data_IF_098405170160
#
_entry.id   IF_098405170160
#
_cell.length_a   1.000
_cell.length_b   1.000
_cell.length_c   1.000
_cell.angle_alpha   90.00
_cell.angle_beta   90.00
_cell.angle_gamma   90.00
#
_symmetry.space_group_name_H-M   'P 1'
#
loop_
_entity.id
_entity.type
_entity.pdbx_description
1 polymer ?
#
# COMPACT_ATOMS: atom_id res chain seq x y z
N UNK A 1 32.14 6.12 -6.98
CA UNK A 1 31.58 4.63 -6.79
C UNK A 1 31.64 4.08 -7.41
N UNK A 2 31.66 3.08 -7.74
CA UNK A 2 32.13 2.01 -8.94
C UNK A 2 30.53 1.82 -9.67
N UNK A 3 30.21 2.50 -10.95
CA UNK A 3 28.96 1.87 -11.60
C UNK A 3 28.76 0.56 -11.69
N UNK A 4 28.88 -0.41 -11.31
CA UNK A 4 29.15 -1.94 -11.29
C UNK A 4 27.65 -2.92 -10.94
N UNK A 5 26.88 -2.12 -9.81
CA UNK A 5 25.98 -2.90 -8.92
C UNK A 5 24.31 -2.18 -9.44
N UNK A 6 24.28 -1.10 -10.65
CA UNK A 6 23.05 -0.32 -10.78
C UNK A 6 22.34 -1.45 -12.19
N UNK A 7 21.17 -2.22 -12.19
CA UNK A 7 20.66 -3.26 -13.29
C UNK A 7 20.49 -4.86 -12.84
N UNK A 8 20.74 -4.37 -11.56
CA UNK A 8 19.78 -6.08 -11.65
C UNK A 8 18.57 -6.63 -11.48
N UNK A 9 17.28 -5.70 -11.58
CA UNK A 9 16.11 -5.97 -11.83
C UNK A 9 15.63 -6.42 -13.06
N UNK A 10 15.23 -7.34 -13.38
CA UNK A 10 14.79 -7.63 -14.85
C UNK A 10 13.28 -7.24 -14.66
N UNK A 11 12.89 -7.42 -16.14
CA UNK A 11 11.76 -6.34 -16.53
C UNK A 11 10.32 -7.74 -15.58
N UNK A 12 10.56 -9.11 -15.54
CA UNK A 12 9.87 -9.82 -14.57
C UNK A 12 10.15 -9.62 -12.99
N UNK A 13 11.12 -9.57 -12.44
CA UNK A 13 11.24 -9.12 -11.15
C UNK A 13 10.68 -7.72 -10.52
N UNK A 14 10.71 -6.72 -11.96
CA UNK A 14 9.92 -5.33 -11.61
C UNK A 14 8.69 -5.92 -11.48
N UNK A 15 7.68 -6.40 -12.67
CA UNK A 15 6.04 -6.86 -12.47
C UNK A 15 5.66 -8.04 -11.10
N UNK A 16 6.69 -8.84 -10.76
CA UNK A 16 6.42 -9.42 -9.46
C UNK A 16 6.49 -8.44 -8.49
N UNK A 17 7.65 -7.76 -7.99
CA UNK A 17 7.81 -6.42 -7.23
C UNK A 17 6.99 -5.54 -7.34
N UNK A 18 6.06 -4.75 -8.54
CA UNK A 18 4.68 -4.70 -8.43
C UNK A 18 3.39 -5.34 -7.79
N UNK A 19 3.19 -6.76 -8.29
CA UNK A 19 2.15 -7.52 -7.93
C UNK A 19 2.17 -7.45 -6.37
N UNK A 20 3.49 -7.97 -5.55
CA UNK A 20 3.82 -8.00 -4.27
C UNK A 20 3.24 -6.20 -3.46
N UNK A 21 3.36 -5.39 -4.28
CA UNK A 21 3.21 -3.84 -3.90
C UNK A 21 2.02 -4.07 -3.70
N UNK A 22 0.96 -4.17 -4.74
CA UNK A 22 -0.50 -3.71 -5.45
C UNK A 22 -1.59 -5.40 -4.65
N UNK A 23 -1.23 -6.36 -5.26
CA UNK A 23 -2.05 -7.31 -5.54
C UNK A 23 -2.16 -8.00 -4.36
N UNK A 24 -3.78 -7.83 -3.32
CA UNK A 24 -3.67 -9.27 -2.50
C UNK A 24 -4.92 -9.63 -2.83
N UNK A 25 -5.42 -11.00 -3.15
CA UNK A 25 -6.59 -11.76 -2.91
C UNK A 25 -7.35 -11.41 -1.64
N UNK A 26 -6.97 -10.89 -0.58
CA UNK A 26 -7.26 -10.67 1.00
C UNK A 26 -8.24 -9.33 0.66
N UNK A 27 -7.31 -8.02 -0.04
CA UNK A 27 -8.01 -6.72 -0.84
C UNK A 27 -9.57 -6.81 -1.38
N UNK A 28 -9.23 -8.30 -2.68
CA UNK A 28 -10.56 -8.60 -3.03
C UNK A 28 -11.66 -9.00 -1.83
N UNK A 29 -11.24 -9.69 -1.31
CA UNK A 29 -12.36 -9.82 0.16
C UNK A 29 -12.55 -8.90 0.93
N UNK A 30 -11.91 -8.17 1.32
CA UNK A 30 -12.27 -6.59 2.24
C UNK A 30 -12.93 -6.02 1.53
N UNK A 31 -12.94 -5.56 0.08
CA UNK A 31 -13.53 -4.88 -0.63
C UNK A 31 -15.09 -5.14 -0.62
N UNK A 32 -15.36 -6.69 -0.80
CA UNK A 32 -16.35 -7.53 -1.22
C UNK A 32 -17.42 -7.36 0.08
N UNK A 33 -16.65 -7.71 1.10
CA UNK A 33 -17.49 -7.31 2.30
C UNK A 33 -18.34 -5.83 2.47
N UNK A 34 -17.16 -5.38 2.30
CA UNK A 34 -17.87 -3.48 2.34
C UNK A 34 -19.07 -3.32 0.54
N UNK A 35 -18.66 -3.71 -0.20
CA UNK A 35 -19.16 -3.13 -1.43
C UNK A 35 -19.89 -4.05 -2.07
N UNK A 36 -20.02 -5.11 -2.03
CA UNK A 36 -20.22 -6.51 -2.63
C UNK A 36 -19.93 -7.07 -3.83
N UNK A 37 -20.47 -7.32 -4.95
CA UNK A 37 -20.55 -7.25 -6.26
C UNK A 37 -20.07 -5.87 -7.12
N UNK A 38 -20.16 -4.78 -6.12
CA UNK A 38 -19.79 -3.76 -6.77
C UNK A 38 -18.38 -3.36 -6.64
N UNK A 39 -17.38 -4.53 -5.45
CA UNK A 39 -16.33 -3.81 -5.88
C UNK A 39 -15.08 -4.05 -7.22
N UNK A 40 -16.50 -4.87 -7.95
CA UNK A 40 -15.79 -5.38 -9.66
C UNK A 40 -15.36 -4.34 -10.68
N UNK A 41 -16.78 -3.98 -10.67
CA UNK A 41 -16.44 -2.11 -11.43
C UNK A 41 -15.96 -1.12 -10.78
N UNK A 42 -16.14 -1.29 -9.60
CA UNK A 42 -14.99 0.02 -8.98
C UNK A 42 -13.53 -0.49 -9.29
N UNK A 43 -12.95 -1.37 -8.88
CA UNK A 43 -12.01 -1.67 -9.40
C UNK A 43 -11.43 -1.75 -10.11
N UNK A 44 -12.27 -1.82 -11.38
CA UNK A 44 -11.85 -1.63 -13.19
C UNK A 44 -11.70 0.26 -13.18
N UNK A 45 -12.60 0.50 -12.46
CA UNK A 45 -12.42 2.15 -12.49
C UNK A 45 -11.60 2.70 -11.73
N UNK A 46 -11.37 2.06 -10.66
CA UNK A 46 -10.38 2.58 -10.14
C UNK A 46 -8.62 2.13 -10.93
N UNK A 47 -8.53 1.31 -11.26
CA UNK A 47 -7.43 1.01 -12.74
C UNK A 47 -7.19 2.09 -13.55
N UNK A 48 -9.02 2.28 -14.41
CA UNK A 48 -8.42 3.57 -15.20
C UNK A 48 -8.18 4.78 -14.91
N UNK A 49 -9.22 5.42 -13.58
CA UNK A 49 -9.01 6.49 -13.24
C UNK A 49 -8.13 6.81 -12.03
N UNK A 50 -7.69 5.93 -11.71
CA UNK A 50 -6.71 6.00 -10.47
C UNK A 50 -5.11 5.50 -10.68
N UNK A 51 -5.27 4.23 -10.60
CA UNK A 51 -3.78 3.58 -10.78
C UNK A 51 -2.91 3.69 -11.71
N UNK A 52 -3.41 3.91 -12.99
CA UNK A 52 -2.73 3.96 -14.31
C UNK A 52 -2.42 5.86 -14.61
N UNK A 53 -3.39 6.09 -14.26
CA UNK A 53 -2.49 7.73 -14.02
C UNK A 53 -2.19 8.11 -12.76
N UNK A 54 -1.71 7.14 -11.83
CA UNK A 54 -0.57 7.56 -10.79
C UNK A 54 0.62 6.84 -11.04
N UNK A 55 0.51 5.62 -11.91
CA UNK A 55 1.67 5.26 -11.87
C UNK A 55 2.39 6.10 -13.06
N UNK A 56 1.42 6.90 -14.08
CA UNK A 56 2.23 7.52 -15.04
C UNK A 56 2.92 9.09 -14.19
N UNK A 57 2.20 9.35 -13.58
CA UNK A 57 2.55 10.68 -12.73
C UNK A 57 3.94 10.75 -11.47
N UNK A 58 4.08 8.88 -11.26
CA UNK A 58 5.69 8.06 -10.66
C UNK A 58 6.30 8.47 -11.55
N UNK A 59 6.16 7.63 -13.06
CA UNK A 59 6.69 7.62 -13.87
C UNK A 59 7.75 8.82 -14.74
N UNK A 60 6.44 9.96 -14.73
CA UNK A 60 7.65 10.68 -14.71
C UNK A 60 8.19 11.73 -13.89
N UNK A 61 7.74 12.04 -12.66
CA UNK A 61 8.66 12.35 -11.82
C UNK A 61 9.78 11.29 -11.30
N UNK A 62 10.04 10.46 -11.79
CA UNK A 62 11.38 9.44 -11.77
C UNK A 62 11.70 9.63 -12.67
N UNK A 63 11.52 10.23 -14.36
CA UNK A 63 12.46 10.72 -15.15
C UNK A 63 13.17 11.64 -15.21
N UNK A 64 12.53 12.97 -14.19
CA UNK A 64 12.73 14.08 -13.82
C UNK A 64 14.06 13.80 -12.69
N UNK A 65 13.97 12.92 -11.82
CA UNK A 65 14.68 12.95 -10.88
C UNK A 65 15.60 11.55 -10.82
N UNK A 66 16.55 11.45 -12.02
CA UNK A 66 17.31 10.01 -12.37
C UNK A 66 18.00 9.53 -11.02
N UNK A 67 18.40 10.64 -10.32
CA UNK A 67 19.90 10.44 -9.36
C UNK A 67 18.75 9.96 -7.61
N UNK A 68 17.55 9.82 -7.64
CA UNK A 68 17.14 10.35 -6.55
C UNK A 68 16.93 8.56 -6.04
N UNK A 69 17.83 8.09 -4.61
CA UNK A 69 17.52 7.06 -4.45
C UNK A 69 16.03 6.82 -3.51
N UNK A 70 15.48 7.05 -3.47
CA UNK A 70 14.28 7.35 -2.33
C UNK A 70 12.58 7.60 -2.78
N UNK A 71 13.15 8.66 -4.07
CA UNK A 71 12.05 8.83 -5.05
C UNK A 71 10.97 9.66 -4.40
N UNK A 72 10.23 9.37 -3.62
CA UNK A 72 9.20 10.33 -2.82
C UNK A 72 9.21 11.54 -2.12
N UNK A 73 11.14 11.84 -1.51
CA UNK A 73 11.14 12.88 -1.11
C UNK A 73 11.58 13.83 -2.29
N UNK A 74 12.54 13.13 -3.43
CA UNK A 74 12.73 13.72 -4.35
C UNK A 74 11.96 14.85 -5.26
N UNK A 75 11.00 13.84 -5.47
CA UNK A 75 9.59 13.80 -6.28
C UNK A 75 9.23 15.21 -6.04
N UNK A 76 8.73 15.46 -4.52
CA UNK A 76 8.13 16.56 -4.31
C UNK A 76 9.13 17.64 -4.07
N UNK A 77 9.97 17.61 -3.55
CA UNK A 77 11.35 18.38 -2.71
C UNK A 77 11.46 18.86 -4.94
N UNK A 78 11.82 18.64 -5.88
CA UNK A 78 12.27 19.06 -7.22
C UNK A 78 10.72 20.37 -7.44
N UNK A 79 9.70 19.97 -7.07
CA UNK A 79 8.38 20.54 -6.88
C UNK A 79 8.18 21.64 -6.16
N UNK A 80 7.60 21.15 -4.97
CA UNK A 80 7.48 21.97 -3.97
C UNK A 80 8.27 22.80 -2.78
N UNK A 81 9.47 22.12 -2.77
CA UNK A 81 10.65 21.86 -1.79
C UNK A 81 10.62 21.37 -0.63
N UNK A 82 11.94 21.78 0.41
CA UNK A 82 12.28 20.60 1.37
C UNK A 82 11.17 20.76 2.08
N UNK A 83 10.30 21.21 2.70
CA UNK A 83 9.53 20.95 3.98
C UNK A 83 8.03 20.30 3.12
N UNK A 84 7.70 20.46 2.16
CA UNK A 84 6.43 19.61 1.54
C UNK A 84 7.17 18.41 1.33
N UNK A 85 7.89 17.88 0.70
CA UNK A 85 8.86 16.82 0.95
C UNK A 85 9.35 16.06 1.61
N UNK A 86 9.42 16.57 2.98
CA UNK A 86 9.20 16.21 4.41
C UNK A 86 8.41 15.79 4.85
N UNK A 87 6.91 16.74 4.84
CA UNK A 87 5.94 16.21 5.36
C UNK A 87 5.30 15.04 4.59
N UNK A 88 5.76 15.23 3.12
CA UNK A 88 5.46 13.64 2.33
C UNK A 88 5.55 12.05 2.52
N UNK A 89 6.87 12.48 2.72
CA UNK A 89 7.60 11.04 3.13
C UNK A 89 7.63 10.51 4.68
N UNK A 90 7.42 11.73 5.46
CA UNK A 90 7.10 11.46 6.69
C UNK A 90 5.65 10.87 6.74
N UNK A 91 4.40 11.64 5.99
CA UNK A 91 3.13 10.71 6.29
C UNK A 91 2.79 9.37 5.65
N UNK A 92 3.94 9.15 4.76
CA UNK A 92 4.11 8.07 3.96
C UNK A 92 4.33 7.01 4.77
N UNK A 93 5.64 7.20 5.84
CA UNK A 93 6.53 6.28 6.90
C UNK A 93 5.40 6.37 7.99
N UNK A 94 4.86 7.16 8.75
CA UNK A 94 4.00 7.04 9.72
C UNK A 94 2.56 6.60 9.56
N UNK A 95 1.82 6.63 8.35
CA UNK A 95 0.65 6.17 8.27
C UNK A 95 0.37 4.33 8.15
N UNK A 96 2.17 4.25 7.57
CA UNK A 96 2.33 2.85 7.55
C UNK A 96 2.84 1.96 8.56
N UNK A 97 2.89 2.77 9.91
CA UNK A 97 3.18 2.29 11.41
C UNK A 97 1.65 1.56 11.86
N UNK A 98 0.43 2.11 11.31
CA UNK A 98 -0.48 1.85 11.90
C UNK A 98 -1.32 0.43 10.87
N UNK A 99 -0.48 -0.14 9.98
CA UNK A 99 -0.91 -0.86 9.08
C UNK A 99 -0.54 -2.41 9.74
N UNK A 100 0.94 -2.64 10.52
CA UNK A 100 1.68 -3.78 11.00
C UNK A 100 0.83 -4.47 12.23
N UNK A 101 -0.67 -3.18 12.76
CA UNK A 101 -0.95 -3.75 13.55
C UNK A 101 -2.65 -4.54 13.28
N UNK A 102 -2.52 -4.15 11.95
CA UNK A 102 -3.67 -5.69 11.12
C UNK A 102 -2.87 -6.44 10.57
N UNK A 103 -1.94 -6.51 10.04
CA UNK A 103 -1.18 -7.28 9.37
C UNK A 103 -0.36 -8.32 10.27
N UNK A 104 -0.14 -7.91 10.89
CA UNK A 104 0.63 -9.25 11.70
C UNK A 104 -0.37 -10.03 12.27
N UNK A 105 -1.39 -9.94 12.89
CA UNK A 105 -2.56 -10.94 13.02
C UNK A 105 -3.00 -11.57 12.01
N UNK A 106 -3.15 -11.36 11.07
CA UNK A 106 -3.46 -11.82 9.46
C UNK A 106 -2.17 -12.97 9.88
N UNK A 107 -1.00 -12.67 9.43
CA UNK A 107 0.20 -13.34 9.05
C UNK A 107 -0.08 -14.84 10.38
N UNK A 108 -0.09 -14.70 11.24
CA UNK A 108 -0.68 -15.15 12.68
C UNK A 108 -2.06 -16.40 11.84
N UNK A 109 -3.21 -16.17 11.64
CA UNK A 109 -3.82 -16.55 11.62
C UNK A 109 -3.57 -17.72 10.16
N UNK A 110 -3.05 -16.97 9.26
CA UNK A 110 -2.73 -18.00 7.99
C UNK A 110 -1.76 -18.70 8.14
N UNK A 111 -0.75 -18.48 9.05
CA UNK A 111 0.09 -19.76 9.22
C UNK A 111 -0.81 -21.00 10.92
N UNK A 112 -1.62 -20.76 11.26
CA UNK A 112 -2.69 -21.70 12.13
C UNK A 112 -3.36 -22.38 10.54
N UNK A 113 -3.88 -22.05 9.90
CA UNK A 113 -4.39 -22.67 8.73
C UNK A 113 -3.43 -23.84 8.18
N UNK A 114 -2.05 -23.28 7.82
CA UNK A 114 -1.11 -23.62 7.10
C UNK A 114 -0.67 -24.91 7.81
N UNK A 115 -0.31 -24.66 9.22
CA UNK A 115 -0.07 -25.91 9.86
C UNK A 115 -1.11 -26.75 10.48
N UNK A 116 -1.97 -26.23 10.83
CA UNK A 116 -3.21 -26.79 11.71
C UNK A 116 -4.16 -27.41 10.95
N UNK A 117 -4.87 -26.71 10.02
CA UNK A 117 -5.95 -27.06 8.64
C UNK A 117 -6.65 -25.85 9.37
N UNK A 118 -6.79 -25.34 9.94
CA UNK A 118 -7.44 -24.55 11.01
C UNK A 118 -7.89 -23.29 11.72
N UNK A 119 -8.66 -22.11 11.81
CA UNK A 119 -7.74 -21.00 12.48
C UNK A 119 -7.85 -21.63 14.02
N UNK A 120 -6.52 -21.09 14.54
CA UNK A 120 -6.25 -21.13 16.13
C UNK A 120 -6.70 -19.79 16.57
N UNK A 121 -7.45 -19.33 17.45
CA UNK A 121 -7.48 -18.46 18.20
C UNK A 121 -6.97 -18.29 19.22
N UNK A 122 -5.93 -17.46 19.21
CA UNK A 122 -4.48 -17.35 20.24
C UNK A 122 -5.60 -16.11 21.11
N UNK A 123 -5.13 -16.39 22.33
CA UNK A 123 -5.33 -14.87 23.44
C UNK A 123 -4.97 -13.75 22.31
N UNK A 124 -5.23 -12.79 23.01
CA UNK A 124 -5.11 -11.27 22.81
C UNK A 124 -3.34 -11.19 23.26
N UNK A 125 -3.09 -11.60 24.11
CA UNK A 125 -1.57 -11.37 24.14
C UNK A 125 -0.35 -12.53 24.14
N UNK A 126 -1.15 -13.33 23.28
CA UNK A 126 -0.44 -14.43 22.78
C UNK A 126 -0.44 -13.89 21.46
N UNK A 127 -0.80 -13.39 20.76
CA UNK A 127 -0.86 -13.07 19.77
C UNK A 127 -0.04 -11.51 19.34
N UNK A 128 -0.01 -10.71 20.46
CA UNK A 128 0.77 -9.87 20.40
C UNK A 128 2.14 -9.95 20.77
N UNK A 129 2.49 -11.04 21.38
CA UNK A 129 4.14 -11.34 22.03
C UNK A 129 5.09 -12.03 20.03
N UNK A 130 3.51 -12.72 19.87
CA UNK A 130 3.83 -13.16 18.52
C UNK A 130 4.33 -12.49 17.29
N UNK A 131 3.27 -11.33 17.35
CA UNK A 131 3.58 -10.25 16.30
C UNK A 131 5.06 -9.63 16.65
N UNK A 132 4.81 -9.38 18.02
CA UNK A 132 6.77 -8.34 18.18
C UNK A 132 8.13 -9.32 17.59
N UNK A 133 7.67 -10.78 18.23
CA UNK A 133 8.95 -11.38 17.18
C UNK A 133 8.81 -11.83 16.10
N UNK A 134 8.03 -11.72 15.12
CA UNK A 134 7.86 -11.85 13.85
C UNK A 134 8.24 -10.22 12.94
N UNK A 135 7.63 -9.31 13.68
CA UNK A 135 8.17 -8.13 13.45
C UNK A 135 9.63 -7.57 13.90
N UNK A 136 9.73 -8.17 14.88
CA UNK A 136 11.37 -8.18 15.00
C UNK A 136 12.54 -8.41 14.10
N UNK A 137 11.99 -9.95 13.71
CA UNK A 137 12.29 -10.73 12.28
C UNK A 137 12.43 -10.13 11.30
N UNK A 138 11.33 -9.64 10.98
CA UNK A 138 10.83 -8.76 9.72
C UNK A 138 11.98 -7.58 9.41
N UNK A 139 12.25 -7.18 10.28
CA UNK A 139 12.89 -5.93 10.80
C UNK A 139 14.22 -5.87 10.38
N UNK A 140 14.82 -7.14 11.12
CA UNK A 140 15.97 -7.85 10.50
C UNK A 140 16.35 -7.94 9.15
N UNK A 141 15.29 -9.03 8.90
CA UNK A 141 15.70 -9.16 7.34
C UNK A 141 15.71 -7.86 6.66
N UNK A 142 14.79 -6.84 7.01
CA UNK A 142 14.66 -5.61 5.84
C UNK A 142 15.83 -4.52 6.10
N UNK A 143 17.02 -5.39 6.75
CA UNK A 143 18.08 -4.54 7.35
C UNK A 143 19.29 -4.80 5.84
N UNK A 144 18.81 -6.01 5.52
CA UNK A 144 19.82 -6.74 4.81
C UNK A 144 19.29 -6.20 3.06
N UNK A 145 18.43 -5.54 3.21
CA UNK A 145 17.96 -4.89 1.37
C UNK A 145 17.41 -5.84 0.51
N UNK A 146 17.78 -5.24 -0.60
CA UNK A 146 16.52 -5.40 -2.15
C UNK A 146 17.17 -6.93 -2.30
N UNK A 147 18.67 -7.56 -1.73
CA UNK A 147 19.16 -8.84 -2.27
C UNK A 147 18.34 -9.93 -1.54
N UNK A 148 17.75 -9.84 -0.09
CA UNK A 148 16.82 -10.54 0.56
C UNK A 148 15.33 -10.65 0.23
N UNK A 149 15.05 -9.41 0.10
CA UNK A 149 13.67 -9.01 -0.65
C UNK A 149 13.13 -9.62 -1.42
N UNK A 150 14.22 -8.98 -2.73
CA UNK A 150 13.76 -9.95 -4.06
C UNK A 150 13.49 -11.22 -4.04
N UNK A 151 14.16 -12.19 -4.33
CA UNK A 151 13.69 -13.05 -4.01
C UNK A 151 12.24 -14.43 -3.51
N UNK A 152 12.17 -13.65 -2.07
CA UNK A 152 11.00 -14.13 -1.58
C UNK A 152 9.98 -13.47 -1.66
N UNK A 153 10.15 -12.12 -2.24
CA UNK A 153 8.63 -11.36 -2.85
C UNK A 153 8.35 -11.97 -4.15
N UNK A 154 9.36 -12.37 -4.99
CA UNK A 154 8.93 -13.13 -6.23
C UNK A 154 8.59 -14.52 -6.43
N UNK A 155 8.94 -15.35 -5.28
CA UNK A 155 7.88 -16.63 -4.94
C UNK A 155 6.97 -16.13 -4.78
N UNK A 156 6.74 -15.20 -3.08
CA UNK A 156 5.17 -15.17 -2.38
C UNK A 156 4.31 -14.46 -3.51
N UNK A 157 4.72 -13.50 -4.62
CA UNK A 157 4.11 -13.10 -5.52
C UNK A 157 3.30 -13.69 -6.41
N UNK A 158 4.40 -15.38 -7.08
CA UNK A 158 4.04 -16.22 -8.12
C UNK A 158 3.16 -17.43 -7.37
N UNK A 159 3.34 -17.58 -6.45
CA UNK A 159 1.86 -18.07 -5.37
C UNK A 159 0.56 -18.06 -5.06
N UNK A 160 0.89 -16.40 -4.81
CA UNK A 160 -0.65 -16.32 -4.66
C UNK A 160 -1.13 -15.62 -5.79
N UNK A 161 -0.18 -15.25 -7.19
CA UNK A 161 -1.06 -15.06 -8.50
C UNK A 161 -1.49 -16.61 -8.82
N UNK A 162 -0.40 -17.44 -8.55
CA UNK A 162 -1.61 -18.57 -8.86
C UNK A 162 -2.30 -19.71 -8.69
N UNK A 163 -2.62 -18.78 -7.20
CA UNK A 163 -3.67 -19.26 -5.93
C UNK A 163 -4.76 -18.69 -6.83
N UNK A 164 -5.09 -16.72 -6.88
CA UNK A 164 -5.55 -16.65 -7.77
C UNK A 164 -6.48 -16.99 -9.11
N UNK A 165 -5.34 -17.48 -10.05
CA UNK A 165 -5.89 -18.19 -11.05
C UNK A 165 -6.29 -19.16 -11.26
N UNK A 166 -6.11 -20.20 -9.97
CA UNK A 166 -6.78 -21.31 -9.95
C UNK A 166 -8.18 -21.36 -9.36
N UNK A 167 -8.22 -20.27 -8.54
CA UNK A 167 -9.79 -20.06 -7.95
C UNK A 167 -10.49 -19.18 -9.53
N UNK A 168 -9.87 -18.18 -10.48
CA UNK A 168 -10.97 -17.95 -11.17
C UNK A 168 -10.98 -18.68 -12.31
N UNK A 169 -10.26 -19.74 -12.31
CA UNK A 169 -10.24 -21.24 -13.29
C UNK A 169 -11.65 -21.95 -12.66
N UNK A 170 -11.64 -22.52 -11.49
CA UNK A 170 -12.50 -23.28 -10.58
C UNK A 170 -14.05 -22.40 -10.25
N UNK A 171 -13.29 -21.24 -9.80
CA UNK A 171 -15.02 -20.82 -9.96
C UNK A 171 -15.91 -20.23 -11.31
N UNK A 172 -14.90 -19.95 -12.03
CA UNK A 172 -15.53 -20.08 -13.38
C UNK A 172 -16.17 -21.00 -14.22
N UNK A 173 -15.28 -22.32 -13.60
CA UNK A 173 -15.51 -23.56 -14.36
C UNK A 173 -17.07 -24.34 -13.22
N UNK A 174 -17.12 -23.85 -12.55
CA UNK A 174 -18.40 -24.20 -11.20
C UNK A 174 -19.64 -23.53 -12.12
N UNK A 175 -19.53 -22.10 -12.48
CA UNK A 175 -20.66 -21.07 -12.95
C UNK A 175 -21.05 -22.27 -14.08
N UNK A 176 -19.80 -22.06 -14.91
CA UNK A 176 -20.31 -22.78 -16.18
C UNK A 176 -21.42 -24.14 -15.89
N UNK A 177 -20.58 -24.74 -15.01
CA UNK A 177 -21.46 -25.84 -14.46
C UNK A 177 -22.70 -25.72 -13.85
N UNK A 178 -23.32 -25.00 -13.86
CA UNK A 178 -24.82 -24.38 -13.42
C UNK A 178 -24.56 -23.67 -11.87
N UNK A 179 -23.47 -24.15 -11.37
CA UNK A 179 -23.85 -23.31 -9.92
C UNK A 179 -24.29 -22.16 -9.72
N UNK A 180 -25.06 -22.27 -8.66
CA UNK A 180 -25.75 -20.61 -8.12
C UNK A 180 -25.32 -19.95 -7.26
N UNK A 181 -24.62 -19.08 -7.85
CA UNK A 181 -23.39 -17.74 -7.12
C UNK A 181 -24.33 -18.20 -5.49
N UNK A 182 -23.54 -17.83 -4.29
CA UNK A 182 -24.07 -17.56 -3.09
C UNK A 182 -24.84 -15.94 -3.19
N UNK A 183 -24.32 -14.74 -3.66
CA UNK A 183 -24.88 -13.59 -3.84
C UNK A 183 -25.14 -13.64 -5.80
N UNK A 184 -26.15 -13.30 -6.23
CA UNK A 184 -26.72 -13.48 -7.57
C UNK A 184 -26.04 -12.02 -8.47
N UNK A 185 -25.44 -12.66 -9.23
CA UNK A 185 -24.02 -12.00 -10.03
C UNK A 185 -25.14 -10.97 -11.29
N UNK A 186 -25.71 -10.23 -11.23
CA UNK A 186 -26.58 -9.22 -11.52
C UNK A 186 -26.02 -8.04 -11.64
N UNK A 187 -26.45 -7.29 -13.06
CA UNK A 187 -26.19 -5.33 -13.26
C UNK A 187 -26.51 -4.76 -11.96
N UNK A 188 -27.49 -5.06 -11.82
CA UNK A 188 -28.03 -4.33 -10.22
C UNK A 188 -27.52 -4.33 -8.97
N UNK A 189 -27.14 -5.85 -9.07
CA UNK A 189 -25.64 -6.05 -7.37
C UNK A 189 -24.38 -5.53 -8.10
N UNK A 190 -24.24 -4.73 -9.46
CA UNK A 190 -22.62 -4.22 -9.58
C UNK A 190 -22.72 -2.70 -9.64
N UNK A 191 -23.80 -1.84 -9.58
CA UNK A 191 -24.58 -0.93 -8.92
C UNK A 191 -24.10 -0.13 -7.67
N UNK A 192 -22.86 0.49 -7.33
CA UNK A 192 -23.36 0.50 -5.66
C UNK A 192 -24.01 1.71 -5.70
N UNK A 193 -24.46 1.70 -4.13
CA UNK A 193 -25.19 2.91 -3.86
C UNK A 193 -24.94 4.02 -3.48
N UNK A 194 -24.73 4.91 -4.33
CA UNK A 194 -23.99 6.68 -4.31
C UNK A 194 -24.47 7.09 -3.59
N UNK A 195 -23.59 6.94 -2.29
CA UNK A 195 -24.27 7.91 -0.99
C UNK A 195 -22.99 8.19 -0.19
N UNK A 196 -22.98 8.81 0.94
CA UNK A 196 -21.78 9.33 1.49
C UNK A 196 -20.86 7.85 2.32
N UNK A 197 -21.77 7.18 2.81
CA UNK A 197 -20.90 5.78 3.12
C UNK A 197 -20.48 5.46 1.99
N UNK A 198 -20.87 5.25 1.19
CA UNK A 198 -20.16 4.42 -0.57
C UNK A 198 -18.95 5.80 -0.64
N UNK A 199 -19.01 6.94 -0.35
CA UNK A 199 -17.75 7.24 -0.70
C UNK A 199 -16.58 7.69 -0.13
N UNK A 200 -16.88 7.19 1.38
CA UNK A 200 -15.89 7.01 2.49
C UNK A 200 -15.37 5.19 2.14
N UNK A 201 -16.02 4.24 1.82
CA UNK A 201 -15.72 3.33 1.28
C UNK A 201 -14.80 2.86 -0.07
N UNK A 202 -14.85 4.12 -1.12
CA UNK A 202 -14.29 3.72 -2.09
C UNK A 202 -12.56 3.84 -1.68
N UNK A 203 -12.09 4.38 -0.83
CA UNK A 203 -10.89 5.04 0.04
C UNK A 203 -10.26 3.53 0.18
N UNK A 204 -10.89 2.41 0.29
CA UNK A 204 -10.76 1.31 0.69
C UNK A 204 -10.11 0.38 -0.89
N UNK A 205 -10.97 0.58 -2.10
CA UNK A 205 -10.37 0.52 -3.18
C UNK A 205 -9.33 1.39 -3.85
N UNK A 206 -8.77 2.60 -3.22
CA UNK A 206 -7.74 3.24 -4.12
C UNK A 206 -6.64 2.74 -2.78
N UNK A 207 -6.45 2.55 -1.66
CA UNK A 207 -5.82 1.94 -0.54
C UNK A 207 -5.10 0.52 -1.44
N UNK A 208 -6.11 0.09 -1.83
CA UNK A 208 -5.65 -1.54 -2.43
C UNK A 208 -5.28 -1.60 -3.95
N UNK A 209 -5.63 -0.07 -4.63
CA UNK A 209 -4.94 -0.10 -5.60
C UNK A 209 -3.83 0.81 -5.57
N UNK A 210 -3.29 1.45 -4.68
CA UNK A 210 -2.20 1.96 -4.18
C UNK A 210 -0.91 1.06 -4.05
N UNK A 211 0.08 1.46 -3.78
CA UNK A 211 1.89 0.99 -3.68
C UNK A 211 2.55 1.08 -4.88
N UNK A 212 2.46 1.72 -5.98
CA UNK A 212 3.21 1.71 -6.93
C UNK A 212 4.31 2.74 -6.83
N UNK A 213 3.99 3.74 -6.02
CA UNK A 213 5.10 4.56 -5.83
C UNK A 213 6.02 3.84 -4.61
N UNK A 214 6.02 2.50 -4.02
CA UNK A 214 6.87 1.94 -3.33
C UNK A 214 7.74 1.19 -4.38
N UNK A 215 7.25 0.76 -5.52
CA UNK A 215 8.01 0.29 -6.64
C UNK A 215 8.96 1.07 -7.32
N UNK A 216 8.47 2.22 -6.91
CA UNK A 216 9.72 3.66 -7.90
C UNK A 216 11.25 3.68 -7.08
N UNK A 217 11.20 3.62 -6.07
CA UNK A 217 12.27 3.63 -5.24
C UNK A 217 13.33 2.74 -5.45
N UNK A 218 13.00 1.24 -6.52
CA UNK A 218 13.66 0.49 -7.31
C UNK A 218 13.99 0.28 -8.51
N UNK A 219 13.65 1.51 -9.17
CA UNK A 219 14.04 2.05 -10.59
C UNK A 219 15.17 2.23 -11.07
N UNK A 220 16.19 2.73 -10.29
CA UNK A 220 17.40 2.82 -10.29
C UNK A 220 18.17 1.61 -10.49
N UNK A 221 18.04 0.72 -10.18
CA UNK A 221 18.16 -0.89 -10.21
C UNK A 221 17.72 -1.40 -11.25
N UNK A 222 16.49 -1.14 -12.07
CA UNK A 222 15.80 -1.94 -13.36
C UNK A 222 16.54 -1.66 -14.59
N UNK A 223 16.92 -2.97 -14.90
CA UNK A 223 17.32 -2.91 -16.43
C UNK A 223 16.58 -1.76 -17.05
N UNK A 224 17.24 -1.39 -18.32
CA UNK A 224 16.81 -0.54 -18.91
C UNK A 224 16.06 1.06 -18.32
N UNK A 225 17.07 0.67 -17.25
CA UNK A 225 16.12 2.36 -16.52
C UNK A 225 14.60 2.80 -16.26
N UNK A 226 14.38 3.75 -16.70
CA UNK A 226 13.26 4.88 -15.87
C UNK A 226 11.75 4.29 -17.42
N UNK A 227 12.85 4.34 -18.82
CA UNK A 227 11.72 3.40 -19.96
C UNK A 227 11.12 2.42 -19.69
N UNK A 228 12.04 1.19 -19.44
CA UNK A 228 11.78 -0.24 -18.94
C UNK A 228 10.65 0.00 -17.73
N UNK A 229 10.96 0.70 -16.88
CA UNK A 229 9.89 0.81 -15.51
C UNK A 229 8.88 1.09 -16.22
N UNK A 230 8.48 2.50 -16.90
CA UNK A 230 7.48 2.75 -17.08
C UNK A 230 6.41 1.96 -17.68
N UNK A 231 7.00 1.16 -19.11
CA UNK A 231 6.28 0.04 -19.49
C UNK A 231 5.84 -1.34 -18.77
N UNK A 232 6.77 -1.27 -18.01
CA UNK A 232 6.56 -2.60 -16.72
C UNK A 232 5.58 -1.95 -15.91
N UNK A 233 5.13 -1.31 -15.45
CA UNK A 233 4.32 -0.15 -14.35
C UNK A 233 2.78 -0.57 -14.63
N UNK A 234 2.75 -0.11 -16.15
CA UNK A 234 1.58 0.64 -16.69
C UNK A 234 1.09 -1.34 -16.90
N UNK A 235 1.66 -2.10 -17.76
CA UNK A 235 1.23 -3.19 -18.23
C UNK A 235 0.95 -4.14 -16.30
N UNK A 236 1.60 -3.88 -15.20
CA UNK A 236 1.08 -4.59 -14.14
C UNK A 236 -0.26 -4.28 -13.54
N UNK A 237 0.18 -2.38 -13.43
CA UNK A 237 -1.36 -2.25 -13.69
C UNK A 237 -2.88 -2.47 -14.32
N UNK A 238 -2.41 -2.62 -15.65
CA UNK A 238 -3.54 -3.10 -16.13
C UNK A 238 -3.90 -4.67 -15.57
N UNK A 239 -3.09 -5.51 -15.63
CA UNK A 239 -2.96 -6.90 -15.23
C UNK A 239 -3.67 -6.90 -13.81
N UNK A 240 -3.36 -6.21 -13.00
CA UNK A 240 -3.58 -6.47 -11.44
C UNK A 240 -5.07 -5.40 -11.29
N UNK A 241 -5.20 -4.52 -12.42
CA UNK A 241 -6.71 -4.22 -12.36
C UNK A 241 -8.25 -4.97 -13.04
N UNK A 242 -7.62 -6.42 -13.78
CA UNK A 242 -8.13 -7.27 -14.51
C UNK A 242 -8.01 -8.14 -13.26
N UNK A 243 -7.34 -8.62 -12.74
CA UNK A 243 -7.16 -9.52 -11.70
C UNK A 243 -8.50 -9.34 -10.48
N UNK A 244 -8.19 -8.20 -9.70
CA UNK A 244 -8.51 -7.58 -9.19
C UNK A 244 -10.58 -7.41 -9.45
N UNK A 245 -10.66 -7.16 -10.86
CA UNK A 245 -11.89 -7.06 -10.99
C UNK A 245 -12.71 -8.22 -11.52
N UNK A 246 -11.85 -9.22 -12.21
CA UNK A 246 -12.54 -10.53 -12.29
C UNK A 246 -12.98 -11.09 -11.26
N UNK A 247 -11.59 -11.22 -10.40
CA UNK A 247 -11.97 -11.94 -8.91
C UNK A 247 -12.70 -11.47 -7.83
N UNK A 248 -13.42 -9.99 -8.19
CA UNK A 248 -13.97 -9.39 -6.94
C UNK A 248 -15.55 -10.00 -7.40
N UNK A 249 -15.94 -10.26 -9.05
CA UNK A 249 -16.86 -10.76 -9.71
C UNK A 249 -17.20 -12.70 -8.98
N UNK A 250 -16.14 -12.78 -9.00
CA UNK A 250 -16.07 -14.69 -8.72
C UNK A 250 -16.24 -15.04 -7.34
N UNK A 251 -15.99 -13.91 -6.52
CA UNK A 251 -15.69 -14.16 -4.87
C UNK A 251 -16.89 -14.93 -4.13
N UNK A 252 -17.92 -14.34 -4.83
CA UNK A 252 -19.56 -14.70 -4.24
C UNK A 252 -19.69 -16.07 -4.81
N UNK A 253 -19.50 -16.73 -5.22
CA UNK A 253 -19.90 -18.16 -6.08
C UNK A 253 -19.90 -19.11 -5.17
N UNK A 254 -18.93 -18.93 -4.25
CA UNK A 254 -19.50 -20.07 -2.74
C UNK A 254 -19.55 -19.32 -1.58
N UNK A 255 -19.53 -18.18 -1.53
CA UNK A 255 -19.63 -17.48 -0.23
C UNK A 255 -20.75 -16.38 -0.67
N UNK A 256 -21.63 -15.97 0.57
CA UNK A 256 -22.28 -15.04 0.43
C UNK A 256 -20.88 -13.19 0.72
N UNK A 257 -21.44 -12.11 0.46
CA UNK A 257 -20.46 -11.00 0.79
C UNK A 257 -20.32 -10.65 2.53
N UNK A 258 -22.10 -11.02 2.60
CA UNK A 258 -22.35 -11.37 4.26
C UNK A 258 -21.68 -11.65 5.16
N UNK A 259 -21.21 -12.76 4.34
CA UNK A 259 -20.44 -14.38 5.12
C UNK A 259 -19.16 -14.29 5.51
N UNK A 260 -18.50 -13.13 4.34
CA UNK A 260 -16.94 -13.35 4.39
C UNK A 260 -16.59 -12.45 5.61
N UNK A 261 -15.18 -13.35 6.03
CA UNK A 261 -14.44 -12.63 6.87
C UNK A 261 -13.01 -11.53 6.88
N UNK A 262 -13.12 -10.72 7.63
CA UNK A 262 -11.78 -10.16 6.85
C UNK A 262 -10.50 -10.89 7.41
N UNK A 263 -10.23 -11.71 8.65
CA UNK A 263 -9.27 -13.01 8.85
C UNK A 263 -10.07 -14.03 8.65
N UNK A 264 -9.24 -14.52 7.63
CA UNK A 264 -9.10 -16.03 7.06
C UNK A 264 -9.81 -16.43 5.71
N UNK A 265 -10.57 -15.04 5.01
CA UNK A 265 -11.65 -15.01 4.31
C UNK A 265 -11.38 -15.75 2.77
N UNK A 266 -9.90 -15.86 2.64
CA UNK A 266 -8.85 -16.45 1.38
C UNK A 266 -9.41 -18.07 2.16
N UNK A 267 -9.29 -18.49 2.96
CA UNK A 267 -9.36 -19.83 3.45
C UNK A 267 -11.14 -20.44 3.17
N UNK A 268 -11.79 -19.41 3.59
CA UNK A 268 -13.59 -19.77 3.45
C UNK A 268 -13.57 -19.81 2.22
N UNK A 269 -13.59 -18.89 1.29
CA UNK A 269 -13.85 -19.01 -0.26
C UNK A 269 -13.58 -20.18 -0.90
N UNK A 270 -12.47 -20.96 -0.27
CA UNK A 270 -11.48 -22.12 -0.96
C UNK A 270 -12.25 -23.18 -0.45
N UNK A 271 -12.71 -23.00 0.80
CA UNK A 271 -13.71 -24.06 1.29
C UNK A 271 -14.87 -24.51 1.12
N UNK A 272 -15.88 -23.09 0.57
CA UNK A 272 -16.62 -23.81 0.20
C UNK A 272 -16.49 -23.98 -1.57
N UNK A 273 -15.32 -23.75 -2.44
CA UNK A 273 -15.35 -24.35 -3.87
C UNK A 273 -14.72 -25.87 -3.50
N UNK A 274 -13.84 -26.32 -2.13
CA UNK A 274 -13.47 -27.70 -2.31
C UNK A 274 -14.84 -28.97 -2.09
N UNK A 275 -15.64 -28.02 -0.73
CA UNK A 275 -16.85 -28.34 -1.00
C UNK A 275 -17.64 -28.65 -2.16
N UNK A 276 -17.73 -27.70 -2.92
CA UNK A 276 -18.41 -28.25 -4.50
C UNK A 276 -17.64 -29.11 -5.36
N UNK A 277 -16.42 -29.31 -5.06
CA UNK A 277 -15.31 -30.22 -5.94
C UNK A 277 -15.44 -31.56 -5.22
N UNK A 278 -15.95 -32.00 -4.45
CA UNK A 278 -15.65 -33.09 -3.30
C UNK A 278 -13.98 -33.26 -3.07
N UNK A 279 -13.38 -32.09 -2.94
CA UNK A 279 -11.91 -31.97 -2.64
C UNK A 279 -12.43 -32.00 -0.94
N UNK A 280 -11.03 -32.46 -0.78
CA UNK A 280 -10.75 -32.94 0.96
C UNK A 280 -10.23 -31.26 1.48
N UNK A 281 -11.32 -31.11 2.41
CA UNK A 281 -11.66 -29.65 3.04
C UNK A 281 -10.45 -29.65 4.15
N UNK A 282 -9.67 -30.56 4.78
CA UNK A 282 -8.84 -29.77 5.63
C UNK A 282 -7.15 -29.81 4.45
N UNK A 283 -6.83 -30.54 3.64
CA UNK A 283 -5.75 -30.14 2.90
C UNK A 283 -5.99 -28.94 2.06
N UNK A 284 -7.04 -28.37 1.77
CA UNK A 284 -7.41 -27.19 1.31
C UNK A 284 -7.08 -25.51 1.76
N UNK A 285 -7.64 -26.40 3.16
CA UNK A 285 -7.28 -25.22 4.01
C UNK A 285 -5.61 -24.88 4.42
N UNK A 286 -4.89 -25.69 4.42
CA UNK A 286 -3.99 -25.91 4.67
C UNK A 286 -2.91 -25.59 3.19
N UNK A 287 -3.59 -25.77 2.00
CA UNK A 287 -2.54 -24.87 0.97
C UNK A 287 -3.10 -23.80 0.96
N UNK A 288 -4.21 -23.12 0.80
CA UNK A 288 -4.39 -22.05 0.94
C UNK A 288 -3.83 -21.35 1.63
N UNK A 289 -3.76 -22.03 3.23
CA UNK A 289 -3.60 -21.12 4.55
C UNK A 289 -1.80 -21.02 4.19
N UNK A 290 -1.17 -22.18 3.46
CA UNK A 290 0.57 -21.74 3.30
C UNK A 290 0.50 -20.83 2.11
N UNK A 291 0.37 -21.24 1.38
CA UNK A 291 -0.35 -19.87 0.06
C UNK A 291 -0.34 -18.30 0.63
N UNK A 292 -1.46 -18.23 1.39
CA UNK A 292 -1.83 -17.34 2.27
C UNK A 292 -0.60 -16.42 3.12
N UNK A 293 -0.20 -17.57 3.85
CA UNK A 293 0.74 -17.33 5.04
C UNK A 293 2.09 -16.30 3.96
N UNK A 294 2.34 -17.20 3.19
CA UNK A 294 3.74 -17.27 2.76
C UNK A 294 3.67 -15.48 1.93
N UNK A 295 2.31 -15.07 1.27
CA UNK A 295 2.58 -14.12 0.75
C UNK A 295 2.16 -12.77 1.40
N UNK A 296 1.28 -13.13 2.66
CA UNK A 296 1.50 -12.09 3.95
C UNK A 296 2.58 -11.72 4.30
N UNK A 297 3.48 -12.81 4.54
CA UNK A 297 4.79 -12.81 5.06
C UNK A 297 5.73 -12.00 4.17
N UNK A 298 5.35 -12.07 2.86
CA UNK A 298 6.42 -11.38 2.30
C UNK A 298 5.94 -10.13 2.14
N UNK A 299 4.51 -9.76 2.04
CA UNK A 299 4.16 -8.06 2.05
C UNK A 299 4.48 -7.83 3.72
N UNK A 300 4.82 -8.37 4.43
CA UNK A 300 5.27 -8.25 5.98
C UNK A 300 6.56 -7.38 5.66
N UNK A 301 7.90 -8.27 4.70
CA UNK A 301 8.85 -7.98 4.47
C UNK A 301 9.27 -7.04 4.67
N UNK A 302 8.31 -6.49 2.80
CA UNK A 302 8.59 -5.30 1.98
C UNK A 302 7.82 -4.40 2.91
N UNK A 303 6.27 -4.34 2.89
CA UNK A 303 5.93 -3.04 4.07
C UNK A 303 6.96 -2.81 5.27
N UNK A 304 7.65 -3.19 5.59
CA UNK A 304 8.46 -3.04 6.86
C UNK A 304 9.96 -2.18 6.43
N UNK A 305 10.34 -2.77 5.20
CA UNK A 305 11.74 -2.28 4.28
C UNK A 305 11.31 -0.75 3.65
N UNK A 306 9.67 -0.74 2.65
CA UNK A 306 10.01 0.27 2.05
C UNK A 306 9.24 1.87 2.48
N UNK A 307 8.63 1.34 3.60
CA UNK A 307 8.36 3.29 3.81
C UNK A 307 10.03 3.67 4.90
N UNK A 308 10.47 2.54 5.42
CA UNK A 308 11.77 3.60 6.05
C UNK A 308 12.67 4.10 5.03
N UNK A 309 13.04 2.85 4.04
CA UNK A 309 13.83 3.65 2.64
C UNK A 309 13.31 4.70 2.14
N UNK A 310 12.00 4.95 1.76
CA UNK A 310 11.51 6.41 1.11
C UNK A 310 11.42 7.30 2.43
N UNK A 311 11.42 7.08 3.47
CA UNK A 311 11.75 8.19 4.71
C UNK A 311 13.04 8.85 4.79
N UNK A 312 13.93 7.40 5.31
CA UNK A 312 14.51 8.10 5.80
C UNK A 312 16.64 8.05 4.82
N UNK A 313 16.42 7.48 3.62
CA UNK A 313 17.63 7.60 2.82
C UNK A 313 17.67 8.68 2.24
N UNK A 314 16.54 10.08 2.14
CA UNK A 314 16.93 11.29 1.24
C UNK A 314 16.24 12.38 2.29
N UNK A 315 15.71 12.11 3.58
CA UNK A 315 15.83 13.73 4.12
C UNK A 315 17.40 14.08 4.82
N UNK A 316 17.15 15.20 5.36
CA UNK A 316 19.10 15.65 5.83
C UNK A 316 18.98 15.53 7.22
N UNK A 317 20.61 15.02 7.39
CA UNK A 317 20.97 14.39 8.27
C UNK A 317 20.60 15.19 9.55
N UNK A 318 20.57 16.71 9.60
CA UNK A 318 19.87 17.24 10.35
C UNK A 318 19.08 17.19 11.45
N UNK A 319 17.96 16.59 10.91
CA UNK A 319 16.51 16.17 11.48
C UNK A 319 16.84 15.67 12.15
N UNK A 320 17.18 14.42 12.35
CA UNK A 320 16.53 12.55 13.06
C UNK A 320 18.71 12.62 13.42
N UNK A 321 19.58 13.23 12.63
CA UNK A 321 20.79 13.00 13.69
C UNK A 321 21.39 12.08 12.20
N UNK A 322 22.77 12.09 12.25
CA UNK A 322 23.31 11.42 11.40
C UNK A 322 23.24 10.09 11.02
N UNK A 323 23.38 9.09 12.29
CA UNK A 323 23.39 7.82 12.52
C UNK A 323 21.67 7.40 11.96
N UNK A 324 20.23 8.11 12.43
CA UNK A 324 19.75 7.85 11.68
C UNK A 324 19.10 7.36 10.62
N UNK A 325 20.05 8.37 9.54
CA UNK A 325 19.71 8.33 8.30
C UNK A 325 20.76 7.84 7.17
N UNK A 326 21.78 7.13 8.15
CA UNK A 326 23.02 6.34 7.81
C UNK A 326 22.45 5.35 6.95
N UNK A 327 22.78 4.96 5.49
CA UNK A 327 22.99 3.78 5.17
C UNK A 327 23.61 2.63 5.03
N UNK A 328 23.68 1.46 5.94
CA UNK A 328 24.47 0.01 5.89
C UNK A 328 25.16 -0.14 4.37
N UNK A 329 25.41 -1.43 3.96
CA UNK A 329 26.17 -1.66 3.21
C UNK A 329 25.36 -2.35 2.03
N UNK A 330 24.16 -2.11 2.61
CA UNK A 330 23.21 -2.71 1.54
C UNK A 330 21.94 -1.52 1.57
N UNK A 331 22.14 -0.67 1.34
CA UNK A 331 21.78 0.88 1.09
C UNK A 331 20.12 1.12 1.79
N UNK A 332 20.77 0.18 3.52
CA UNK A 332 19.55 0.48 4.22
C UNK A 332 18.99 1.53 5.15
N UNK A 333 18.69 2.15 5.73
CA UNK A 333 18.81 2.73 6.60
C UNK A 333 18.65 2.15 8.38
N UNK A 334 19.48 1.04 8.44
CA UNK A 334 19.22 0.46 9.75
C UNK A 334 18.41 0.67 10.93
N UNK A 335 19.10 1.67 11.47
CA UNK A 335 18.95 2.03 12.80
C UNK A 335 17.03 2.70 12.92
N UNK A 336 17.05 3.22 11.86
CA UNK A 336 15.12 4.08 11.55
C UNK A 336 15.25 2.83 10.89
N UNK A 337 14.67 1.42 10.71
CA UNK A 337 14.32 0.62 11.02
C UNK A 337 14.00 0.03 12.37
N UNK A 338 15.08 -0.34 13.10
CA UNK A 338 14.69 -0.68 14.60
C UNK A 338 14.12 0.49 15.74
N UNK A 339 14.17 2.20 15.28
CA UNK A 339 13.56 2.95 15.22
C UNK A 339 11.87 2.66 14.89
N UNK A 340 11.60 2.21 13.72
CA UNK A 340 10.07 2.35 13.69
C UNK A 340 9.61 0.37 14.57
N UNK A 341 10.17 -0.42 14.73
CA UNK A 341 10.27 -1.24 15.53
C UNK A 341 9.73 -0.86 16.80
N UNK A 342 10.34 -0.24 17.29
CA UNK A 342 10.04 0.54 18.58
C UNK A 342 8.98 1.07 18.85
N UNK A 343 8.55 1.95 18.03
CA UNK A 343 7.56 2.76 17.63
C UNK A 343 6.40 1.88 17.69
N UNK A 344 6.34 0.89 16.61
CA UNK A 344 4.95 0.07 16.98
C UNK A 344 4.50 -0.82 17.56
N UNK A 345 5.95 -0.96 18.94
CA UNK A 345 5.34 -2.18 19.72
C UNK A 345 4.01 -1.19 20.72
N UNK A 346 4.12 -0.40 20.92
CA UNK A 346 2.93 0.15 21.83
C UNK A 346 2.12 0.47 20.62
N UNK A 347 1.75 0.49 19.52
CA UNK A 347 0.78 0.40 18.43
C UNK A 347 -0.21 -1.42 18.69
N UNK A 348 0.81 -2.24 18.71
CA UNK A 348 0.13 -3.34 19.14
C UNK A 348 -0.56 -3.76 20.13
N UNK A 349 0.44 -2.85 21.62
CA UNK A 349 -0.40 -3.29 22.76
C UNK A 349 -1.91 -2.49 22.53
N UNK A 350 -2.00 -1.66 22.71
CA UNK A 350 -2.79 -0.38 23.06
C UNK A 350 -3.90 -1.18 22.70
N UNK A 351 -4.29 -1.46 20.97
CA UNK A 351 -5.74 -2.73 20.73
C UNK A 351 -5.82 -3.70 21.87
N UNK A 352 -4.92 -4.24 22.52
CA UNK A 352 -5.54 -5.14 23.78
C UNK A 352 -5.90 -4.49 25.22
N UNK A 353 -6.15 -3.09 25.19
CA UNK A 353 -6.46 -2.70 26.58
C UNK A 353 -7.91 -2.26 26.35
N UNK A 354 -8.66 -2.05 25.58
CA UNK A 354 -9.62 -1.39 25.31
C UNK A 354 -10.95 -1.76 24.43
N UNK A 355 -10.89 -3.19 24.04
CA UNK A 355 -11.86 -3.10 23.34
C UNK A 355 -13.01 -4.72 23.68
N UNK A 356 -13.67 -4.74 23.66
CA UNK A 356 -15.01 -6.09 23.39
C UNK A 356 -14.66 -6.64 22.52
N UNK A 357 -14.25 -6.75 21.23
CA UNK A 357 -14.48 -7.14 20.16
C UNK A 357 -13.23 -7.03 19.70
N UNK A 358 -12.23 -8.10 19.40
CA UNK A 358 -11.03 -7.98 18.22
C UNK A 358 -11.57 -7.27 17.03
N UNK A 359 -12.67 -7.56 16.33
CA UNK A 359 -13.34 -7.06 15.24
C UNK A 359 -13.24 -5.65 14.84
N UNK A 360 -13.95 -5.07 15.97
CA UNK A 360 -14.20 -3.74 16.17
C UNK A 360 -12.93 -2.72 16.39
N UNK A 361 -12.41 -3.42 16.90
CA UNK A 361 -10.81 -2.55 16.64
C UNK A 361 -10.16 -2.92 15.38
N UNK A 362 -10.26 -3.81 15.02
CA UNK A 362 -9.90 -4.06 13.86
C UNK A 362 -10.25 -2.99 12.66
N UNK A 363 -12.00 -3.29 12.78
CA UNK A 363 -12.11 -2.39 11.90
C UNK A 363 -12.01 -0.33 11.75
N UNK A 364 -11.58 -0.27 13.57
CA UNK A 364 -11.26 1.14 13.65
C UNK A 364 -10.19 1.03 12.66
N UNK A 365 -9.09 0.95 13.19
CA UNK A 365 -7.42 0.29 12.93
C UNK A 365 -7.98 0.73 10.99
N UNK A 366 -8.60 -0.18 10.48
CA UNK A 366 -8.75 -0.03 8.97
C UNK A 366 -8.96 1.19 8.58
N UNK A 367 -10.08 1.26 9.01
CA UNK A 367 -10.62 2.54 8.37
C UNK A 367 -10.05 3.89 9.11
N UNK A 368 -8.86 3.98 9.76
CA UNK A 368 -8.47 5.27 9.86
C UNK A 368 -7.34 5.40 9.56
N UNK A 369 -6.58 4.13 9.08
CA UNK A 369 -5.61 3.94 7.93
C UNK A 369 -5.54 3.98 6.85
N UNK A 370 -7.08 3.48 6.19
CA UNK A 370 -7.34 4.14 5.06
C UNK A 370 -7.47 5.43 4.52
N UNK A 371 -8.29 6.11 5.62
CA UNK A 371 -8.18 7.64 5.39
C UNK A 371 -7.25 8.26 5.33
N UNK A 372 -6.33 7.98 6.29
CA UNK A 372 -4.68 8.42 6.69
C UNK A 372 -3.76 8.46 5.35
N UNK A 373 -4.03 7.09 4.45
CA UNK A 373 -3.51 6.57 3.68
C UNK A 373 -3.95 7.50 2.14
N UNK A 374 -4.59 8.15 2.39
CA UNK A 374 -5.11 8.92 0.85
C UNK A 374 -3.67 10.12 1.08
N UNK A 375 -3.69 10.49 2.29
CA UNK A 375 -2.27 12.08 2.24
C UNK A 375 -1.10 12.08 2.00
N UNK A 376 -0.41 10.91 1.51
CA UNK A 376 0.83 11.08 0.54
C UNK A 376 0.64 11.08 -0.85
N UNK A 377 -0.61 10.31 -1.46
CA UNK A 377 -0.65 10.69 -2.55
C UNK A 377 -1.64 11.78 -3.26
N UNK A 378 -2.11 12.52 -2.15
CA UNK A 378 -2.29 13.93 -2.53
C UNK A 378 -1.53 15.07 -2.69
N UNK A 379 -0.44 14.54 -1.63
CA UNK A 379 0.34 15.74 -1.56
C UNK A 379 1.85 15.75 -2.81
N UNK A 380 1.48 13.94 -3.71
CA UNK A 380 2.23 13.82 -4.69
C UNK A 380 2.00 14.45 -5.45
N UNK A 381 0.62 14.13 -5.74
CA UNK A 381 -0.22 14.89 -6.82
C UNK A 381 -0.36 16.24 -6.82
N UNK A 382 -0.54 16.64 -5.78
CA UNK A 382 -0.05 18.37 -5.72
C UNK A 382 1.09 19.10 -6.08
N UNK A 383 2.53 18.23 -5.77
CA UNK A 383 3.52 17.83 -6.02
C UNK A 383 3.85 18.43 -7.75
N UNK A 384 2.88 17.22 -8.12
CA UNK A 384 2.74 17.09 -9.74
C UNK A 384 2.45 18.20 -10.39
N UNK A 385 1.46 18.78 -9.78
CA UNK A 385 0.27 19.60 -10.28
C UNK A 385 1.07 21.00 -10.56
N UNK A 386 1.85 21.24 -9.73
CA UNK A 386 2.97 22.13 -9.62
C UNK A 386 4.10 22.19 -10.44
N UNK A 387 4.67 20.97 -10.84
CA UNK A 387 5.67 20.58 -11.62
C UNK A 387 4.63 21.07 -12.82
N UNK A 388 3.65 20.48 -13.62
CA UNK A 388 2.83 20.49 -14.51
C UNK A 388 2.25 22.17 -15.26
N UNK A 389 2.08 22.76 -14.09
CA UNK A 389 1.90 24.81 -14.27
C UNK A 389 2.68 25.44 -14.36
N UNK A 390 4.03 24.91 -13.22
CA UNK A 390 4.72 26.44 -13.10
C UNK A 390 6.50 25.60 -14.06
N UNK A 391 6.74 24.22 -13.86
CA UNK A 391 8.02 23.90 -13.85
C UNK A 391 7.93 22.85 -15.28
N UNK A 392 6.81 23.34 -16.07
CA UNK A 392 6.77 21.89 -17.20
C UNK A 392 7.95 22.12 -18.43
N UNK A 393 8.90 23.22 -18.35
CA UNK A 393 9.79 23.51 -18.93
C UNK A 393 11.00 22.23 -18.99
N UNK A 394 11.17 21.99 -17.51
CA UNK A 394 11.79 21.18 -16.92
C UNK A 394 12.33 19.88 -18.17
N UNK A 395 13.23 19.38 -18.42
CA UNK A 395 13.85 18.32 -18.94
C UNK A 395 13.39 17.35 -18.22
N UNK A 396 12.75 15.79 -18.94
CA UNK A 396 12.68 14.28 -18.81
C UNK A 396 12.17 13.81 -19.54
N UNK A 397 12.55 12.19 -19.81
CA UNK A 397 12.76 11.27 -20.66
C UNK A 397 10.70 11.14 -20.94
N UNK A 398 10.04 10.93 -19.61
CA UNK A 398 8.60 10.72 -19.85
C UNK A 398 7.86 11.87 -19.57
N UNK A 399 7.08 11.83 -20.10
CA UNK A 399 5.62 12.86 -20.13
C UNK A 399 4.55 12.46 -20.02
N UNK A 400 3.48 12.73 -19.14
CA UNK A 400 2.22 12.05 -19.00
C UNK A 400 1.14 12.76 -20.37
N UNK A 401 1.46 13.04 -21.44
CA UNK A 401 0.56 13.20 -22.43
C UNK A 401 1.30 15.31 -22.40
N UNK A 402 0.51 16.03 -22.85
CA UNK A 402 0.29 17.29 -23.10
C UNK A 402 0.38 18.08 -21.69
N UNK A 403 0.93 19.42 -21.53
CA UNK A 403 0.83 19.83 -20.04
C UNK A 403 -0.55 20.11 -20.02
N UNK A 404 -1.88 20.48 -20.67
CA UNK A 404 -2.84 20.50 -20.13
C UNK A 404 -3.48 19.22 -19.86
N UNK A 405 -3.03 18.33 -20.25
CA UNK A 405 -3.39 16.27 -19.99
C UNK A 405 -3.02 16.00 -18.37
N UNK A 406 -1.97 16.45 -18.58
CA UNK A 406 -1.08 16.35 -16.99
C UNK A 406 -2.24 17.09 -15.92
N UNK A 407 -2.37 18.28 -16.27
CA UNK A 407 -2.60 19.05 -15.41
C UNK A 407 -4.80 18.64 -15.09
N UNK A 408 -4.94 18.02 -16.10
CA UNK A 408 -6.58 18.06 -16.15
C UNK A 408 -6.52 16.34 -15.11
N UNK A 409 -6.11 15.50 -15.50
CA UNK A 409 -5.64 14.18 -15.13
C UNK A 409 -5.24 13.99 -13.17
N UNK A 410 -4.50 15.40 -13.42
CA UNK A 410 -4.35 15.46 -11.69
C UNK A 410 -4.86 15.74 -11.12
N UNK A 411 -5.81 17.30 -11.39
CA UNK A 411 -6.85 17.74 -10.65
C UNK A 411 -7.66 17.29 -10.16
N UNK A 412 -8.52 16.14 -11.49
CA UNK A 412 -9.42 14.60 -11.51
C UNK A 412 -8.81 14.14 -10.42
N UNK A 413 -8.02 13.23 -10.20
CA UNK A 413 -7.33 13.04 -9.08
C UNK A 413 -7.24 13.38 -7.54
N UNK A 414 -7.22 14.84 -7.64
CA UNK A 414 -7.38 15.06 -6.19
C UNK A 414 -8.55 15.79 -6.19
N UNK A 415 -9.39 15.74 -6.81
CA UNK A 415 -10.67 16.09 -6.40
C UNK A 415 -11.02 14.78 -5.97
N UNK A 416 -10.77 13.22 -6.44
CA UNK A 416 -11.52 12.01 -6.04
C UNK A 416 -10.86 11.79 -4.96
N UNK A 417 -9.60 11.97 -4.43
CA UNK A 417 -8.97 12.04 -3.48
C UNK A 417 -9.06 12.64 -2.10
N UNK A 418 -9.43 14.04 -2.45
CA UNK A 418 -10.23 14.88 -1.47
C UNK A 418 -11.34 14.30 -0.64
N UNK A 419 -12.45 14.16 -1.70
CA UNK A 419 -13.78 13.55 -1.66
C UNK A 419 -13.54 12.17 -0.84
N UNK A 420 -12.68 11.32 -0.99
CA UNK A 420 -13.08 10.20 -0.35
C UNK A 420 -12.46 10.36 0.92
N UNK A 421 -11.49 11.43 0.99
CA UNK A 421 -10.09 11.97 2.45
C UNK A 421 -11.92 12.35 3.25
N UNK A 422 -12.38 13.20 2.40
CA UNK A 422 -13.21 13.80 3.39
C UNK A 422 -14.44 12.80 4.08
N UNK A 423 -15.21 12.30 2.72
CA UNK A 423 -15.92 11.03 3.35
C UNK A 423 -15.24 10.14 4.31
N UNK A 424 -13.97 9.52 4.11
CA UNK A 424 -13.81 8.26 5.09
C UNK A 424 -13.31 9.23 6.45
N UNK A 425 -13.17 10.27 6.73
CA UNK A 425 -12.58 11.03 7.67
C UNK A 425 -14.23 11.16 8.84
N UNK A 426 -14.70 11.39 8.19
CA UNK A 426 -15.79 11.73 8.51
C UNK A 426 -17.51 10.88 8.22
N UNK A 427 -17.21 9.39 8.66
CA UNK A 427 -18.52 8.31 8.25
C UNK A 427 -19.43 8.58 8.74
N UNK A 428 -20.01 8.09 8.14
CA UNK A 428 -21.87 8.25 8.60
C UNK A 428 -22.40 7.51 10.03
N UNK A 429 -23.45 7.89 10.87
CA UNK A 429 -23.15 7.13 12.29
C UNK A 429 -22.29 7.57 13.36
N UNK A 430 -21.15 7.75 12.68
CA UNK A 430 -19.68 7.92 13.83
C UNK A 430 -20.14 9.00 14.67
N UNK A 431 -19.37 9.19 16.07
CA UNK A 431 -19.76 10.12 17.19
C UNK A 431 -19.02 10.87 16.59
N UNK A 432 -19.41 12.06 16.91
CA UNK A 432 -18.44 13.49 16.97
C UNK A 432 -17.50 13.55 17.61
N UNK A 433 -17.10 13.27 18.57
CA UNK A 433 -16.20 12.90 19.30
C UNK A 433 -15.07 12.43 18.92
N UNK A 434 -15.57 11.05 18.84
CA UNK A 434 -14.69 9.87 17.90
C UNK A 434 -14.14 10.31 16.96
N UNK A 435 -14.52 10.91 15.88
CA UNK A 435 -14.38 11.72 14.57
C UNK A 435 -12.84 13.06 15.15
N UNK A 436 -13.63 13.52 16.30
CA UNK A 436 -12.73 15.17 16.17
C UNK A 436 -11.34 14.46 16.72
N UNK A 437 -11.46 13.37 18.00
CA UNK A 437 -10.43 13.07 18.77
C UNK A 437 -9.54 12.11 17.66
N UNK A 438 -10.09 10.72 16.88
CA UNK A 438 -9.32 9.94 16.34
C UNK A 438 -8.95 10.25 15.00
N UNK A 439 -10.30 10.69 14.00
CA UNK A 439 -9.86 10.81 12.60
C UNK A 439 -8.69 12.39 12.68
N UNK A 440 -9.34 12.97 12.88
CA UNK A 440 -9.35 14.94 12.76
C UNK A 440 -7.95 14.94 13.50
N UNK A 441 -7.70 14.37 15.16
CA UNK A 441 -7.11 15.30 15.96
C UNK A 441 -5.72 14.18 15.87
N UNK A 442 -5.99 12.69 15.54
CA UNK A 442 -4.37 12.05 15.29
C UNK A 442 -3.44 12.68 13.73
N UNK A 443 -4.69 13.18 12.93
CA UNK A 443 -3.88 14.06 11.71
C UNK A 443 -3.36 15.31 11.74
N UNK A 444 -3.87 15.78 13.00
CA UNK A 444 -3.36 16.93 13.40
C UNK A 444 -2.39 17.07 14.07
N UNK A 445 -2.33 16.28 14.85
CA UNK A 445 -1.20 16.17 16.34
C UNK A 445 0.26 15.41 15.31
N UNK A 446 0.09 14.23 13.88
CA UNK A 446 1.02 13.93 13.11
C UNK A 446 1.45 14.80 11.93
N UNK A 447 0.46 15.70 11.68
CA UNK A 447 1.54 16.84 10.62
C UNK A 447 1.95 17.76 11.97
N UNK A 448 1.20 18.04 12.53
CA UNK A 448 2.07 19.36 13.36
C UNK A 448 3.14 18.84 14.50
N UNK A 449 3.37 17.31 14.49
CA UNK A 449 5.26 16.79 14.26
C UNK A 449 5.91 17.44 13.57
N UNK A 450 5.35 16.95 12.26
CA UNK A 450 6.28 16.71 11.19
C UNK A 450 6.72 18.52 10.97
N UNK A 451 5.41 19.61 11.28
CA UNK A 451 6.00 20.69 11.00
C UNK A 451 6.63 21.21 11.33
N UNK A 452 6.54 20.97 12.81
CA UNK A 452 7.53 21.14 14.21
C UNK A 452 8.68 20.75 14.19
N UNK A 453 9.09 19.63 13.84
CA UNK A 453 10.14 19.05 13.71
C UNK A 453 11.29 19.78 12.57
N UNK A 454 10.50 19.64 10.96
CA UNK A 454 11.23 20.46 10.19
C UNK A 454 11.49 21.55 10.63
N UNK A 455 10.34 22.53 10.97
CA UNK A 455 10.57 24.29 11.61
C UNK A 455 12.03 24.13 12.40
N UNK A 456 12.17 23.30 12.99
CA UNK A 456 13.23 23.69 14.12
C UNK A 456 14.51 23.16 13.54
N UNK A 457 14.43 22.33 12.39
CA UNK A 457 15.90 21.57 11.51
C UNK A 457 16.11 23.17 10.84
N UNK A 458 14.86 24.26 9.81
CA UNK A 458 15.23 25.29 9.63
C UNK A 458 16.19 26.19 10.14
N UNK A 459 15.67 26.48 11.40
CA UNK A 459 15.99 27.53 12.14
C UNK A 459 17.62 27.14 12.85
N UNK A 460 18.11 25.87 12.67
CA UNK A 460 19.25 25.86 12.77
C UNK A 460 19.99 26.30 11.25
N UNK A 461 19.65 26.22 10.77
CA UNK A 461 20.42 26.55 9.15
C UNK A 461 20.90 27.91 9.08
N UNK A 462 22.11 28.03 7.76
CA UNK A 462 22.85 29.36 7.70
C UNK A 462 21.21 30.03 6.81
N UNK A 463 21.34 31.34 6.41
CA UNK A 463 20.11 31.97 5.62
C UNK A 463 20.45 31.40 4.09
N UNK A 464 21.78 30.89 3.53
CA UNK A 464 21.86 30.30 2.41
C UNK A 464 21.44 28.85 2.50
N UNK A 465 21.77 27.88 2.82
CA UNK A 465 21.22 26.85 3.48
C UNK A 465 19.37 26.59 3.40
N UNK A 466 19.16 27.44 3.95
CA UNK A 466 17.57 27.90 4.32
C UNK A 466 17.04 28.47 2.51
N UNK A 467 17.74 29.14 1.97
CA UNK A 467 17.27 29.56 0.32
C UNK A 467 17.53 28.08 -0.14
N UNK A 468 18.34 27.16 -0.39
CA UNK A 468 18.82 25.85 -1.10
C UNK A 468 17.71 25.01 -0.52
N UNK A 469 17.00 24.82 0.61
CA UNK A 469 16.31 23.93 1.55
C UNK A 469 14.83 24.06 0.67
N UNK A 470 14.54 25.32 0.69
CA UNK A 470 13.60 26.00 0.84
C UNK A 470 12.94 25.57 -1.22
N UNK A 471 14.20 25.82 -2.16
CA UNK A 471 13.93 26.00 -3.33
C UNK A 471 13.29 24.77 -3.84
N UNK A 472 12.77 25.07 -4.89
CA UNK A 472 12.97 23.62 -5.52
C UNK A 472 13.99 23.50 -6.37
N UNK A 473 14.51 22.22 -6.67
CA UNK A 473 15.82 21.69 -6.96
C UNK A 473 16.00 22.01 -8.63
N UNK A 474 14.73 22.41 -9.07
CA UNK A 474 14.93 22.85 -10.45
C UNK A 474 15.64 23.97 -10.67
N UNK A 475 15.41 24.94 -9.51
CA UNK A 475 16.05 26.78 -9.49
C UNK A 475 17.15 27.01 -8.69
N UNK A 476 18.25 25.94 -8.76
CA UNK A 476 19.31 25.57 -7.78
C UNK A 476 20.83 25.57 -8.78
N UNK A 477 20.37 26.38 -10.32
CA UNK A 477 21.36 26.04 -11.42
C UNK A 477 22.23 27.31 -11.16
#
# INVERSE_FOLDING_TARGET
MSDTKRNTIGKFGLLSLTFAAVYSFNNVINNNIELGLASAPMFFLATIFYFIPFCLIIAEFVSLNKNSEAGVYAWVKSSLGGRWAFITAYTYWFVNLFFFTSLLPRVIAYASYAFLGYEYIMTPVATTIISMVLFAFSTWVSTNGAKMLGPITSVTSTLMLLLTLSYILLAGTALVGGVQPADPITVDAMIPNFNWAFLGVTTWIFMAAGGAESVAVYVNDVKGGSKSFVKVIILAGIFIGVLYSVSSVLINVFVSSKELKFTGGSVQVFHGMAAYFGLPEALMNRFVGLVSFTAMFGSLLMWTATPVKIFFSEIPEGIFGKKTVELNENGVPARAAWIQFLIVIPLMIIPMLGSNTVQDLMNTIINMTAAASMLPPLFIMRAYLNLRAKLDHLPRDFRMGSRRTGIIVVSMLIAIFAVGFVASTFPTGANILTIIFYNVGGIVIFLGFAWWKYSKYIKGLTAEERHIEATPASNVD
#
